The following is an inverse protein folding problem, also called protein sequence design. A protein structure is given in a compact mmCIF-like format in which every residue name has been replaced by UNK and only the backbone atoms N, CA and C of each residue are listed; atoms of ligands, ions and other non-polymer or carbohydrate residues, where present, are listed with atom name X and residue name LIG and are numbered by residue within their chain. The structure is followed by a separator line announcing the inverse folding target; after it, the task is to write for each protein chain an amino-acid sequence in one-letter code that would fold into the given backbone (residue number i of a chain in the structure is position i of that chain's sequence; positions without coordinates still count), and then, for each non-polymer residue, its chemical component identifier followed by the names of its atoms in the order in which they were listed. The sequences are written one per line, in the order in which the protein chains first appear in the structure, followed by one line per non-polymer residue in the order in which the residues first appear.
data_IF_959426582423
#
_entry.id   IF_959426582423
#
_cell.length_a   1.000
_cell.length_b   1.000
_cell.length_c   1.000
_cell.angle_alpha   90.00
_cell.angle_beta   90.00
_cell.angle_gamma   90.00
#
_symmetry.space_group_name_H-M   'P 1'
#
loop_
_entity.id
_entity.type
_entity.pdbx_description
1 polymer ?
#
# COMPACT_ATOMS: atom_id res chain seq x y z
N UNK A 1 -16.74 -19.13 5.18
CA UNK A 1 -16.14 -18.48 6.53
C UNK A 1 -14.63 -18.81 6.13
N UNK A 2 -14.24 -18.40 4.80
CA UNK A 2 -12.56 -18.55 4.11
C UNK A 2 -11.94 -17.98 4.92
N UNK A 3 -11.79 -18.91 6.28
CA UNK A 3 -10.48 -18.35 7.75
C UNK A 3 -10.13 -16.42 7.44
N UNK A 4 -10.85 -15.94 8.56
CA UNK A 4 -10.27 -14.50 9.06
C UNK A 4 -9.11 -14.81 9.79
N UNK A 5 -8.37 -15.92 9.67
CA UNK A 5 -6.90 -15.95 10.42
C UNK A 5 -6.17 -16.13 9.21
N UNK A 6 -6.53 -16.60 7.89
CA UNK A 6 -5.76 -17.20 6.90
C UNK A 6 -5.30 -15.19 6.48
N UNK A 7 -6.56 -14.17 6.30
CA UNK A 7 -6.20 -12.76 6.22
C UNK A 7 -5.39 -12.10 7.33
N UNK A 8 -5.77 -11.92 8.46
CA UNK A 8 -4.67 -11.37 9.58
C UNK A 8 -3.31 -12.23 9.57
N UNK A 9 -2.97 -13.20 8.92
CA UNK A 9 -1.75 -13.88 8.84
C UNK A 9 -1.10 -13.29 7.72
N UNK A 10 -1.42 -12.92 6.67
CA UNK A 10 -1.03 -12.25 5.20
C UNK A 10 -0.75 -11.29 5.53
N UNK A 11 -1.75 -10.31 6.37
CA UNK A 11 -1.73 -8.91 6.86
C UNK A 11 -0.40 -8.82 7.48
N UNK A 12 -0.35 -9.24 8.70
CA UNK A 12 1.26 -9.60 9.69
C UNK A 12 2.50 -9.71 8.70
N UNK A 13 2.37 -11.00 8.03
CA UNK A 13 3.21 -11.28 6.95
C UNK A 13 3.60 -9.95 6.56
N UNK A 14 2.85 -9.07 5.00
CA UNK A 14 3.05 -8.15 5.06
C UNK A 14 3.82 -6.75 5.28
N UNK A 15 3.22 -6.60 6.90
CA UNK A 15 3.89 -5.88 7.59
C UNK A 15 5.04 -6.12 7.73
N UNK A 16 5.54 -7.10 8.23
CA UNK A 16 6.86 -7.35 8.60
C UNK A 16 8.01 -7.39 7.07
N UNK A 17 6.84 -8.09 6.31
CA UNK A 17 8.22 -8.16 4.86
C UNK A 17 8.43 -6.64 4.16
N UNK A 18 6.69 -5.37 4.52
CA UNK A 18 7.58 -3.81 4.55
C UNK A 18 8.69 -3.54 5.75
N UNK A 19 8.28 -3.51 6.38
CA UNK A 19 9.71 -2.62 7.28
C UNK A 19 10.72 -3.69 7.11
N UNK A 20 10.81 -5.19 6.91
CA UNK A 20 12.26 -5.25 6.61
C UNK A 20 12.69 -5.12 5.73
N UNK A 21 11.87 -5.00 4.42
CA UNK A 21 12.28 -4.07 2.94
C UNK A 21 13.02 -2.93 3.28
N UNK A 22 12.03 -1.91 4.01
CA UNK A 22 12.30 -0.67 4.55
C UNK A 22 14.14 -0.74 4.89
N UNK A 23 13.85 -1.30 6.26
CA UNK A 23 15.13 -1.29 7.55
C UNK A 23 15.95 -1.83 7.08
N UNK A 24 16.19 -2.75 6.87
CA UNK A 24 17.18 -4.00 6.32
C UNK A 24 17.46 -3.56 4.72
N UNK A 25 16.57 -3.68 3.63
CA UNK A 25 17.30 -3.03 2.74
C UNK A 25 17.55 -2.10 2.09
N UNK A 26 16.98 -0.95 2.82
CA UNK A 26 17.05 0.63 2.60
C UNK A 26 16.41 1.38 1.27
N UNK A 27 15.19 0.31 0.78
CA UNK A 27 14.48 0.26 -0.21
C UNK A 27 13.52 1.68 -0.20
N UNK A 28 13.40 3.04 -1.07
CA UNK A 28 12.23 3.77 -0.82
C UNK A 28 11.13 3.16 -0.86
N UNK A 29 10.61 3.63 0.55
CA UNK A 29 9.12 3.39 1.11
C UNK A 29 7.68 3.03 0.32
N UNK A 30 7.81 3.80 -1.06
CA UNK A 30 6.91 3.60 -1.84
C UNK A 30 7.44 2.36 -2.68
N UNK A 31 8.34 1.88 -2.69
CA UNK A 31 8.63 0.89 -3.48
C UNK A 31 8.27 -0.56 -2.76
N UNK A 32 8.93 -0.38 -1.36
CA UNK A 32 8.44 -1.67 -0.82
C UNK A 32 7.29 -1.46 -0.18
N UNK A 33 6.17 -0.53 -0.33
CA UNK A 33 4.56 -0.51 -0.02
C UNK A 33 4.59 -1.47 -1.74
N UNK A 34 4.93 -0.73 -2.39
CA UNK A 34 4.27 -1.68 -4.39
C UNK A 34 4.54 -3.21 -3.81
N UNK A 35 5.76 -3.58 -3.58
CA UNK A 35 6.06 -4.68 -3.37
C UNK A 35 5.25 -5.94 -2.55
N UNK A 36 4.85 -4.85 -1.12
CA UNK A 36 4.30 -5.82 -0.19
C UNK A 36 2.54 -6.21 -0.93
N UNK A 37 2.22 -4.91 -1.50
CA UNK A 37 0.98 -4.89 -1.88
C UNK A 37 0.79 -6.01 -3.47
N UNK A 38 1.86 -6.07 -3.96
CA UNK A 38 1.61 -6.98 -5.08
C UNK A 38 1.90 -8.79 -4.66
N UNK A 39 2.73 -8.66 -3.54
CA UNK A 39 2.46 -10.10 -2.70
C UNK A 39 1.58 -10.39 -2.12
N UNK A 40 0.74 -8.93 -1.72
CA UNK A 40 -0.14 -9.61 -0.98
C UNK A 40 -1.48 -9.90 -2.17
N UNK A 41 -1.63 -9.24 -2.88
CA UNK A 41 -2.78 -9.84 -3.87
C UNK A 41 -2.25 -10.85 -4.41
N UNK A 42 -0.90 -11.25 -4.95
CA UNK A 42 -1.06 -12.78 -4.82
C UNK A 42 -1.47 -13.58 -4.48
N UNK A 43 -1.02 -13.16 -3.03
CA UNK A 43 -1.45 -14.02 -1.82
C UNK A 43 -3.09 -14.31 -1.49
N UNK A 44 -3.60 -13.02 -1.82
CA UNK A 44 -5.50 -13.40 -1.89
C UNK A 44 -6.06 -13.55 -3.20
N UNK A 45 -5.05 -14.82 -4.06
CA UNK A 45 -5.60 -14.62 -5.77
C UNK A 45 -6.57 -13.60 -6.16
N UNK A 46 -6.10 -12.10 -6.38
CA UNK A 46 -6.56 -11.30 -6.88
C UNK A 46 -6.25 -11.71 -8.56
N UNK A 47 -6.76 -11.08 -9.27
CA UNK A 47 -6.37 -10.83 -10.92
C UNK A 47 -5.25 -9.83 -11.09
N UNK A 48 -4.12 -10.16 -11.94
CA UNK A 48 -3.11 -9.01 -12.29
C UNK A 48 -4.10 -7.31 -12.34
N UNK A 49 -5.35 -7.44 -13.18
CA UNK A 49 -6.03 -5.90 -13.25
C UNK A 49 -6.57 -5.58 -12.02
N UNK A 50 -7.19 -6.77 -11.29
CA UNK A 50 -7.81 -6.38 -9.70
C UNK A 50 -6.71 -5.73 -9.27
N UNK A 51 -5.83 -6.11 -9.08
CA UNK A 51 -4.18 -6.13 -8.13
C UNK A 51 -3.91 -4.31 -8.26
N UNK A 52 -3.43 -4.07 -9.47
CA UNK A 52 -2.98 -2.89 -10.22
C UNK A 52 -4.09 -1.73 -9.92
N UNK A 53 -5.38 -2.19 -9.95
CA UNK A 53 -6.94 -0.90 -9.75
C UNK A 53 -6.38 -0.92 -8.15
N UNK A 54 -6.52 -1.92 -7.34
CA UNK A 54 -6.34 -1.92 -5.57
C UNK A 54 -5.46 -0.92 -5.73
N UNK A 55 -4.40 -1.08 -5.94
CA UNK A 55 -2.76 -0.34 -5.89
C UNK A 55 -3.01 1.08 -6.32
N UNK A 56 -3.64 1.42 -7.22
CA UNK A 56 -3.95 2.88 -7.90
C UNK A 56 -4.66 3.55 -6.97
N UNK A 57 -6.02 2.79 -6.60
CA UNK A 57 -7.22 3.04 -5.71
C UNK A 57 -6.04 3.67 -4.55
N UNK A 58 -5.54 3.05 -3.88
CA UNK A 58 -5.40 3.02 -2.28
C UNK A 58 -4.36 4.04 -2.61
N UNK A 59 -3.45 4.30 -3.18
CA UNK A 59 -2.14 5.20 -3.71
C UNK A 59 -2.56 6.57 -3.86
N UNK A 60 -3.77 6.63 -5.38
CA UNK A 60 -4.63 7.47 -5.68
C UNK A 60 -5.34 8.07 -4.54
N UNK A 61 -5.92 7.44 -3.54
CA UNK A 61 -7.00 8.05 -3.02
C UNK A 61 -6.04 9.17 -1.85
N UNK A 62 -4.41 8.08 -1.08
CA UNK A 62 -3.47 8.88 -0.39
C UNK A 62 -3.18 10.45 -0.94
N UNK A 63 -2.68 10.32 -2.24
CA UNK A 63 -2.02 11.20 -3.33
C UNK A 63 -3.55 12.69 -3.31
N UNK A 64 -4.24 12.11 -3.50
CA UNK A 64 -5.80 12.78 -3.74
C UNK A 64 -5.58 13.62 -2.46
N UNK A 65 -5.82 13.08 -1.14
CA UNK A 65 -5.73 13.45 -0.18
C UNK A 65 -4.99 14.66 0.26
N UNK A 66 -3.56 14.77 -0.07
CA UNK A 66 -2.29 15.03 0.68
C UNK A 66 -2.34 16.58 -0.81
N UNK A 67 -2.89 16.08 -1.88
CA UNK A 67 -2.86 17.19 -3.17
C UNK A 67 -3.82 17.95 -3.07
N UNK A 68 -5.09 17.88 -2.04
CA UNK A 68 -6.08 18.95 -1.59
C UNK A 68 -5.44 19.57 -0.29
N UNK A 69 -4.66 18.97 0.43
CA UNK A 69 -4.44 19.45 1.56
C UNK A 69 -3.27 20.33 1.69
N UNK A 70 -2.08 20.01 0.65
CA UNK A 70 -0.80 20.80 0.03
C UNK A 70 -1.47 22.21 -0.27
N UNK A 71 -2.74 21.84 -1.76
CA UNK A 71 -2.85 22.66 -2.12
C UNK A 71 -3.89 23.83 -1.47
N UNK A 72 -4.40 23.45 -0.67
CA UNK A 72 -4.98 24.60 0.88
C UNK A 72 -4.65 25.38 1.03
N UNK A 73 -3.48 24.52 1.78
CA UNK A 73 -2.00 24.83 2.18
C UNK A 73 -1.53 25.89 2.00
N UNK A 74 -1.22 25.57 0.42
CA UNK A 74 -0.22 26.83 -1.09
C UNK A 74 -0.96 28.04 -0.72
N UNK A 75 -2.44 28.13 -0.63
CA UNK A 75 -3.68 29.23 -0.70
C UNK A 75 -3.58 30.04 0.35
N UNK A 76 -3.75 29.27 1.90
CA UNK A 76 -4.03 29.76 3.09
C UNK A 76 -2.53 30.26 3.53
N UNK A 77 -1.71 29.73 3.22
CA UNK A 77 -0.09 30.28 3.92
C UNK A 77 0.60 31.27 3.06
N UNK A 78 -0.24 32.43 2.02
CA UNK A 78 0.04 33.53 1.87
C UNK A 78 -0.36 34.72 2.50
#
# INVERSE_FOLDING_TARGET
MHSQIWVVSTLLISIVLIVLTIVKFKFHPFLALLLASFFVGTMMGMGPLDMVNAIESGIGGTLGFLAAVIGLGTILGK
#
